data_IF_519356864403
#
_entry.id   IF_519356864403
#
_cell.length_a   1.000
_cell.length_b   1.000
_cell.length_c   1.000
_cell.angle_alpha   90.00
_cell.angle_beta   90.00
_cell.angle_gamma   90.00
#
_symmetry.space_group_name_H-M   'P 1'
#
loop_
_entity.id
_entity.type
_entity.pdbx_description
1 polymer ?
#
# COMPACT_ATOMS: atom_id res chain seq x y z
N UNK A 1 1.20 19.52 5.06
CA UNK A 1 0.08 20.31 5.26
C UNK A 1 0.51 20.98 5.02
N UNK A 2 2.29 21.84 4.38
CA UNK A 2 2.50 23.13 3.74
C UNK A 2 1.93 23.36 2.36
N UNK A 3 1.78 22.71 1.76
CA UNK A 3 1.65 22.67 0.08
C UNK A 3 -0.50 22.66 -0.39
N UNK A 4 -0.78 23.66 -1.20
CA UNK A 4 -1.62 23.39 -1.98
C UNK A 4 -3.06 22.57 -2.04
N UNK A 5 -1.96 20.95 -2.14
CA UNK A 5 -3.15 20.22 -2.21
C UNK A 5 -3.75 19.34 -1.09
N UNK A 6 -2.99 19.58 -0.65
CA UNK A 6 -3.30 18.98 1.17
C UNK A 6 -4.56 20.07 1.49
N UNK A 7 -4.12 21.08 1.60
CA UNK A 7 -4.95 22.34 2.00
C UNK A 7 -6.03 22.63 1.55
N UNK A 8 -6.53 21.96 -0.10
CA UNK A 8 -7.59 21.53 -0.86
C UNK A 8 -8.29 20.84 -0.16
N UNK A 9 -7.96 19.43 0.17
CA UNK A 9 -8.91 18.25 0.67
C UNK A 9 -9.09 19.07 1.85
N UNK A 10 -8.03 19.95 2.80
CA UNK A 10 -8.80 20.21 4.25
C UNK A 10 -9.96 21.21 3.94
N UNK A 11 -10.05 22.07 3.04
CA UNK A 11 -11.12 23.25 2.78
C UNK A 11 -12.07 22.62 2.53
N UNK A 12 -12.14 21.34 1.77
CA UNK A 12 -13.40 20.48 0.86
C UNK A 12 -14.56 20.16 2.38
N UNK A 13 -13.44 20.21 3.46
CA UNK A 13 -14.63 19.75 4.49
C UNK A 13 -15.31 20.40 5.42
N UNK A 14 -15.30 21.60 4.87
CA UNK A 14 -16.18 22.88 5.32
C UNK A 14 -17.43 22.68 4.49
N UNK A 15 -17.49 21.73 3.64
CA UNK A 15 -19.13 21.30 2.76
C UNK A 15 -19.51 19.69 3.18
N UNK A 16 -18.32 19.23 3.89
CA UNK A 16 -18.56 17.45 4.64
C UNK A 16 -18.09 16.73 4.36
N UNK A 17 -17.80 15.16 4.45
CA UNK A 17 -17.51 14.10 4.55
C UNK A 17 -17.20 13.89 3.14
N UNK A 18 -18.27 13.94 2.16
CA UNK A 18 -18.61 13.46 0.96
C UNK A 18 -17.38 14.20 -0.05
N UNK A 19 -17.69 15.52 0.45
CA UNK A 19 -16.34 16.44 -0.75
C UNK A 19 -14.97 16.05 -0.14
N UNK A 20 -14.51 15.80 1.23
CA UNK A 20 -13.28 15.81 1.85
C UNK A 20 -13.05 14.32 0.85
N UNK A 21 -13.73 13.34 0.88
CA UNK A 21 -13.63 12.19 0.78
C UNK A 21 -13.34 12.00 -1.21
N UNK A 22 -14.28 12.59 -1.53
CA UNK A 22 -13.79 13.37 -3.11
C UNK A 22 -12.65 13.83 -3.27
N UNK A 23 -12.07 14.84 -2.89
CA UNK A 23 -11.10 15.60 -3.45
C UNK A 23 -9.57 14.69 -2.89
N UNK A 24 -9.73 13.91 -1.46
CA UNK A 24 -8.67 13.35 -0.85
C UNK A 24 -8.75 12.04 -2.36
N UNK A 25 -9.26 11.21 -2.97
CA UNK A 25 -9.16 10.41 -4.16
C UNK A 25 -9.26 10.51 -5.17
N UNK A 26 -9.43 12.33 -5.82
CA UNK A 26 -8.92 12.77 -6.67
C UNK A 26 -7.24 13.68 -6.69
N UNK A 27 -6.66 13.62 -5.13
CA UNK A 27 -5.12 13.74 -5.38
C UNK A 27 -4.45 12.66 -4.95
N UNK A 28 -5.16 11.78 -4.95
CA UNK A 28 -4.24 10.04 -4.67
C UNK A 28 -4.04 10.05 -6.39
N UNK A 29 -5.07 9.89 -7.60
CA UNK A 29 -5.03 9.83 -8.48
C UNK A 29 -4.32 10.45 -9.16
N UNK A 30 -4.48 11.57 -9.01
CA UNK A 30 -3.61 13.03 -9.92
C UNK A 30 -1.89 12.35 -9.38
N UNK A 31 -1.42 12.10 -8.43
CA UNK A 31 -0.82 11.99 -7.43
C UNK A 31 0.36 11.17 -8.12
N UNK A 32 -0.50 9.90 -8.45
CA UNK A 32 -0.04 8.63 -9.15
C UNK A 32 0.51 8.60 -10.56
N UNK A 33 0.43 10.36 -11.11
CA UNK A 33 0.43 10.35 -12.72
C UNK A 33 2.01 10.79 -12.77
N UNK A 34 2.54 11.43 -11.72
CA UNK A 34 3.67 11.92 -11.86
C UNK A 34 5.11 11.36 -11.74
N UNK A 35 4.40 10.40 -10.29
CA UNK A 35 5.79 9.26 -10.24
C UNK A 35 5.32 8.15 -11.37
N UNK A 36 4.50 7.78 -11.81
CA UNK A 36 4.02 6.65 -12.65
C UNK A 36 4.89 7.52 -14.20
N UNK A 37 4.85 8.50 -14.52
CA UNK A 37 5.88 8.87 -15.79
C UNK A 37 7.07 9.24 -15.47
N UNK A 38 7.65 9.36 -13.98
CA UNK A 38 9.27 9.37 -13.43
C UNK A 38 9.44 7.76 -14.03
N UNK A 39 8.61 6.85 -13.61
CA UNK A 39 8.95 5.16 -13.64
C UNK A 39 9.37 5.09 -14.79
N UNK A 40 8.52 5.41 -15.85
CA UNK A 40 8.53 5.06 -17.05
C UNK A 40 9.60 5.97 -17.88
N UNK A 41 10.20 7.19 -17.34
CA UNK A 41 11.31 7.84 -18.21
C UNK A 41 12.34 6.89 -17.61
N UNK A 42 12.14 6.81 -15.87
CA UNK A 42 13.90 5.54 -15.57
C UNK A 42 13.74 4.55 -16.42
N UNK A 43 13.09 3.04 -16.30
CA UNK A 43 12.86 2.45 -17.25
C UNK A 43 13.23 2.25 -18.69
N UNK A 44 12.62 3.58 -19.24
CA UNK A 44 13.29 4.03 -20.72
C UNK A 44 14.73 4.34 -20.63
N UNK A 45 14.96 5.01 -19.99
CA UNK A 45 16.32 5.45 -20.29
C UNK A 45 17.72 4.29 -20.10
N UNK A 46 17.26 3.66 -18.59
CA UNK A 46 17.79 2.89 -18.22
C UNK A 46 18.33 1.52 -19.40
N UNK A 47 17.23 1.28 -19.83
CA UNK A 47 16.99 0.24 -21.05
C UNK A 47 17.84 0.35 -22.09
N UNK A 48 17.45 1.74 -22.36
CA UNK A 48 18.17 2.20 -23.71
C UNK A 48 20.09 2.09 -23.63
N UNK A 49 20.36 2.62 -22.49
CA UNK A 49 21.93 2.38 -21.82
C UNK A 49 22.54 0.60 -21.61
N UNK A 50 21.62 -0.21 -20.68
CA UNK A 50 22.42 -1.28 -20.75
C UNK A 50 20.49 -2.54 -20.84
N UNK A 51 20.29 -2.38 -21.24
CA UNK A 51 18.63 -3.28 -21.61
C UNK A 51 18.12 -3.65 -20.27
N UNK A 52 18.00 -5.01 -20.31
CA UNK A 52 17.40 -5.35 -18.55
C UNK A 52 17.82 -4.92 -17.41
N UNK A 53 19.27 -5.37 -17.82
CA UNK A 53 20.64 -5.16 -16.70
C UNK A 53 20.60 -3.85 -16.65
N UNK A 54 20.55 -2.65 -17.47
CA UNK A 54 20.12 -1.47 -16.89
C UNK A 54 19.17 -0.94 -16.01
N UNK A 55 18.12 -1.45 -16.22
CA UNK A 55 16.75 -1.72 -15.45
C UNK A 55 16.99 -2.24 -13.96
N UNK A 56 18.37 -3.39 -13.98
CA UNK A 56 17.87 -3.78 -13.03
C UNK A 56 18.87 -3.10 -11.69
N UNK A 57 19.82 -2.42 -12.56
CA UNK A 57 21.08 -1.25 -12.00
C UNK A 57 20.37 -0.20 -11.80
N UNK A 58 19.19 0.32 -12.07
CA UNK A 58 18.61 1.35 -11.94
C UNK A 58 17.46 1.25 -10.33
N UNK A 59 16.79 0.23 -10.66
CA UNK A 59 16.30 -0.38 -8.98
C UNK A 59 17.53 -0.31 -8.36
N UNK A 60 18.19 -0.97 -8.37
CA UNK A 60 19.33 -1.13 -7.22
C UNK A 60 19.38 0.81 -6.64
N UNK A 61 20.11 1.70 -7.41
CA UNK A 61 20.08 2.94 -7.81
C UNK A 61 19.27 3.60 -6.73
N UNK A 62 18.28 3.35 -7.08
CA UNK A 62 16.66 3.94 -6.23
C UNK A 62 17.00 3.51 -4.83
N UNK A 63 17.37 2.08 -4.69
CA UNK A 63 17.63 1.69 -3.19
C UNK A 63 18.81 1.71 -2.40
N UNK A 64 19.69 2.86 -3.24
CA UNK A 64 21.07 3.03 -2.57
C UNK A 64 21.48 3.86 -1.32
N UNK A 65 20.32 4.37 -1.27
CA UNK A 65 20.15 5.53 0.12
C UNK A 65 19.16 4.74 1.06
N UNK A 66 18.75 3.64 0.65
CA UNK A 66 17.54 2.59 1.59
C UNK A 66 17.92 2.81 3.10
N UNK A 67 19.38 2.78 3.66
CA UNK A 67 19.12 3.26 4.82
C UNK A 67 18.63 4.51 5.57
N UNK A 68 18.84 5.50 4.33
CA UNK A 68 18.35 6.64 5.17
C UNK A 68 17.05 7.00 4.79
N UNK A 69 16.37 6.25 3.44
CA UNK A 69 15.01 6.40 3.39
C UNK A 69 13.92 5.45 5.02
N UNK A 70 14.78 4.66 5.25
CA UNK A 70 14.29 3.45 6.52
C UNK A 70 14.38 4.26 7.56
N UNK A 71 15.36 5.16 7.95
CA UNK A 71 15.30 6.17 9.09
C UNK A 71 14.48 7.35 9.10
N UNK A 72 14.27 7.90 8.18
CA UNK A 72 13.19 8.94 8.16
C UNK A 72 11.85 8.07 8.23
N UNK A 73 11.68 6.87 7.49
CA UNK A 73 10.02 6.23 7.82
C UNK A 73 10.20 5.93 8.98
N UNK A 74 11.03 5.21 9.29
CA UNK A 74 10.53 4.65 11.42
C UNK A 74 10.54 5.75 12.08
N UNK A 75 11.05 6.94 11.75
CA UNK A 75 11.03 8.10 12.72
C UNK A 75 9.46 8.75 13.03
N UNK A 76 8.60 8.32 12.13
CA UNK A 76 7.37 8.64 11.72
C UNK A 76 6.68 8.20 13.39
N UNK A 77 6.57 6.46 13.14
CA UNK A 77 6.06 5.81 14.40
C UNK A 77 6.36 5.64 15.89
N UNK A 78 8.10 6.25 16.07
CA UNK A 78 8.39 6.58 16.99
C UNK A 78 7.88 7.98 17.99
N UNK A 79 7.61 8.52 16.93
CA UNK A 79 6.96 10.25 16.91
C UNK A 79 5.92 10.01 17.53
N UNK A 80 5.02 9.35 16.76
CA UNK A 80 3.17 8.82 17.52
C UNK A 80 3.08 8.32 18.66
N UNK A 81 3.94 6.67 18.30
CA UNK A 81 4.16 6.64 20.05
C UNK A 81 4.27 7.62 21.28
N UNK A 82 5.24 8.13 20.78
CA UNK A 82 6.30 9.34 21.64
C UNK A 82 4.75 10.28 22.12
N UNK A 83 3.71 10.75 21.22
CA UNK A 83 2.85 11.97 21.46
C UNK A 83 1.97 10.68 22.19
N UNK A 84 1.32 9.50 21.91
CA UNK A 84 0.51 8.89 22.36
C UNK A 84 0.63 8.77 24.07
N UNK A 85 1.97 8.19 24.30
CA UNK A 85 2.82 7.85 25.45
C UNK A 85 2.62 9.38 26.90
N UNK A 86 2.65 10.92 25.91
CA UNK A 86 2.56 12.26 26.26
C UNK A 86 1.05 12.10 27.23
N UNK A 87 0.10 11.72 26.15
CA UNK A 87 -1.81 12.17 26.21
C UNK A 87 -1.56 11.21 27.39
N UNK A 88 -1.50 9.61 26.97
CA UNK A 88 -2.14 8.92 28.21
C UNK A 88 -1.08 9.49 29.62
N UNK A 89 -0.37 9.95 29.78
CA UNK A 89 0.59 10.00 30.99
C UNK A 89 0.02 11.49 31.57
N UNK A 90 -0.56 12.18 30.81
CA UNK A 90 -0.85 13.39 31.35
C UNK A 90 0.37 14.71 31.52
N UNK A 91 1.01 14.93 30.33
CA UNK A 91 2.32 15.24 30.54
C UNK A 91 1.46 16.75 29.84
N UNK A 92 2.52 17.93 30.12
CA UNK A 92 1.99 19.00 30.31
C UNK A 92 1.81 19.41 28.12
N UNK A 93 0.85 19.97 28.36
CA UNK A 93 0.35 20.58 26.44
C UNK A 93 1.79 20.75 25.78
N UNK A 94 2.67 21.98 26.00
CA UNK A 94 4.14 21.76 25.72
C UNK A 94 4.72 20.43 25.69
N UNK A 95 4.11 19.29 25.63
CA UNK A 95 5.05 18.05 25.34
C UNK A 95 4.08 17.61 23.91
N UNK A 96 3.19 17.85 23.93
CA UNK A 96 1.87 17.25 22.91
C UNK A 96 2.02 17.75 21.74
N UNK A 97 2.19 19.38 21.93
CA UNK A 97 2.69 20.15 20.89
C UNK A 97 3.71 20.59 20.21
N UNK A 98 4.60 19.58 20.84
CA UNK A 98 6.18 19.30 20.18
C UNK A 98 6.06 17.91 19.73
N UNK A 99 5.41 17.05 19.89
CA UNK A 99 5.19 15.45 19.81
C UNK A 99 4.57 15.73 18.34
N UNK A 100 3.23 16.45 18.20
CA UNK A 100 2.30 16.87 17.07
C UNK A 100 3.01 17.36 16.26
N UNK A 101 3.98 18.11 16.34
CA UNK A 101 4.86 18.62 15.35
C UNK A 101 5.75 17.55 14.67
N UNK A 102 6.76 16.96 15.74
CA UNK A 102 7.11 15.81 15.03
C UNK A 102 6.38 14.42 14.48
N UNK A 103 4.92 14.20 14.63
CA UNK A 103 4.21 13.16 14.02
C UNK A 103 3.73 13.72 12.68
N UNK A 104 3.43 14.89 12.61
CA UNK A 104 3.38 15.25 11.21
C UNK A 104 4.53 15.28 10.19
N UNK A 105 5.35 15.80 10.83
CA UNK A 105 7.02 15.37 10.11
C UNK A 105 6.65 13.87 9.63
N UNK A 106 6.47 13.56 10.20
CA UNK A 106 7.01 11.80 10.89
C UNK A 106 5.69 11.02 9.47
N UNK A 107 4.45 11.67 8.99
CA UNK A 107 3.25 10.93 8.14
C UNK A 107 3.95 11.68 6.72
N UNK A 108 4.69 12.70 6.47
CA UNK A 108 4.82 13.18 5.49
C UNK A 108 6.03 12.13 5.20
N UNK A 109 7.57 11.60 6.09
CA UNK A 109 7.91 10.93 5.60
C UNK A 109 7.88 9.61 5.42
N UNK A 110 7.05 9.02 6.06
CA UNK A 110 6.09 7.82 5.91
C UNK A 110 5.24 7.79 4.60
N UNK A 111 4.67 9.04 3.76
CA UNK A 111 4.47 8.60 3.11
C UNK A 111 5.66 8.82 1.54
N UNK A 112 6.55 9.35 2.28
CA UNK A 112 8.14 9.31 0.94
C UNK A 112 7.93 8.21 1.01
N UNK A 113 8.37 7.44 2.83
CA UNK A 113 9.18 5.92 2.77
C UNK A 113 8.00 5.04 2.22
N UNK A 114 6.93 4.87 1.71
CA UNK A 114 5.87 4.30 0.47
C UNK A 114 6.15 4.16 -0.52
N UNK A 115 6.29 5.59 -0.85
CA UNK A 115 6.35 5.72 -2.34
C UNK A 115 7.65 5.41 -2.96
N UNK A 116 8.84 5.72 -2.17
CA UNK A 116 10.15 5.06 -2.37
C UNK A 116 10.43 3.02 -2.46
N UNK A 117 9.08 2.85 -1.29
CA UNK A 117 9.11 1.05 -1.03
C UNK A 117 8.27 0.51 -2.34
N UNK A 118 7.35 1.15 -2.81
CA UNK A 118 6.31 1.44 -3.92
C UNK A 118 7.32 1.47 -5.19
N UNK A 119 8.19 2.64 -5.83
CA UNK A 119 9.19 2.81 -6.73
C UNK A 119 10.06 1.53 -6.71
N UNK A 120 10.80 1.24 -5.65
CA UNK A 120 11.75 0.52 -5.76
C UNK A 120 10.97 -1.02 -6.32
N UNK A 121 10.11 -1.43 -5.65
CA UNK A 121 9.10 -2.28 -6.02
C UNK A 121 9.02 -2.76 -7.26
N UNK A 122 8.70 -1.73 -8.20
CA UNK A 122 8.27 -1.84 -9.68
C UNK A 122 9.37 -2.12 -10.45
N UNK A 123 10.44 -1.26 -10.24
CA UNK A 123 11.91 -1.86 -10.50
C UNK A 123 12.52 -2.97 -10.53
N UNK A 124 12.23 -3.50 -9.11
CA UNK A 124 12.89 -4.78 -8.85
C UNK A 124 11.91 -5.78 -9.22
N UNK A 125 11.05 -5.57 -9.36
CA UNK A 125 9.72 -6.75 -10.51
C UNK A 125 10.20 -7.06 -11.24
N UNK A 126 10.20 -5.34 -12.08
CA UNK A 126 10.97 -5.71 -13.90
C UNK A 126 12.27 -6.45 -14.07
N UNK A 127 13.04 -6.32 -12.95
CA UNK A 127 14.60 -6.98 -13.00
C UNK A 127 14.17 -8.62 -12.76
N UNK A 128 13.15 -9.16 -11.68
CA UNK A 128 12.91 -10.38 -11.37
C UNK A 128 12.24 -10.83 -12.72
N UNK A 129 11.09 -10.07 -12.97
CA UNK A 129 10.39 -10.73 -14.35
C UNK A 129 11.34 -10.88 -15.85
N UNK A 130 12.56 -9.86 -15.80
CA UNK A 130 13.72 -10.08 -16.74
C UNK A 130 14.15 -11.63 -16.42
N UNK A 131 14.32 -11.74 -15.53
CA UNK A 131 15.46 -13.08 -14.63
C UNK A 131 14.25 -14.38 -15.12
N UNK A 132 13.16 -13.83 -14.71
CA UNK A 132 12.01 -14.94 -14.53
C UNK A 132 12.45 -15.63 -16.34
N UNK A 133 11.77 -14.39 -17.41
CA UNK A 133 11.81 -14.74 -18.51
C UNK A 133 13.47 -15.20 -19.39
N UNK A 134 14.48 -14.70 -18.67
CA UNK A 134 15.51 -15.11 -19.34
C UNK A 134 15.86 -16.50 -18.93
N UNK A 135 15.46 -17.32 -17.19
CA UNK A 135 15.63 -18.23 -17.04
C UNK A 135 14.83 -19.21 -17.37
N UNK A 136 13.54 -18.87 -17.93
CA UNK A 136 12.42 -19.67 -18.67
C UNK A 136 13.24 -20.14 -20.03
N UNK A 137 13.44 -18.90 -20.43
CA UNK A 137 14.16 -19.26 -22.19
C UNK A 137 15.51 -20.41 -22.32
N UNK A 138 16.81 -19.96 -20.98
CA UNK A 138 17.69 -21.04 -20.61
C UNK A 138 17.24 -22.29 -20.16
N UNK A 139 16.04 -23.03 -19.85
CA UNK A 139 15.55 -23.91 -19.30
C UNK A 139 14.98 -24.61 -20.96
N UNK A 140 13.97 -23.61 -21.53
CA UNK A 140 13.76 -24.34 -22.73
C UNK A 140 13.95 -23.34 -24.05
N UNK A 141 14.92 -23.57 -24.43
CA UNK A 141 15.44 -22.72 -25.64
C UNK A 141 14.46 -23.06 -26.99
N UNK A 142 13.49 -24.22 -27.17
CA UNK A 142 12.74 -24.32 -28.36
C UNK A 142 11.73 -23.40 -27.79
N UNK A 143 11.21 -23.79 -27.26
CA UNK A 143 9.19 -22.58 -26.86
C UNK A 143 10.44 -20.80 -27.69
N UNK A 144 11.74 -20.49 -26.89
CA UNK A 144 11.49 -18.89 -27.97
C UNK A 144 11.11 -17.76 -26.91
N UNK A 145 10.72 -18.08 -25.55
CA UNK A 145 9.93 -17.83 -24.62
C UNK A 145 10.12 -16.28 -24.58
N UNK A 146 11.19 -15.53 -24.62
CA UNK A 146 11.23 -14.40 -25.13
C UNK A 146 10.46 -13.66 -26.57
N UNK A 147 10.42 -14.49 -27.68
CA UNK A 147 9.56 -13.91 -28.56
C UNK A 147 7.99 -14.25 -28.59
N UNK A 148 8.06 -14.99 -27.30
CA UNK A 148 6.34 -15.39 -26.75
C UNK A 148 5.74 -14.74 -26.26
N UNK A 149 6.19 -13.81 -25.66
CA UNK A 149 5.77 -12.88 -24.61
C UNK A 149 5.41 -11.45 -25.87
N UNK A 150 4.10 -11.68 -26.41
CA UNK A 150 3.56 -10.54 -26.99
C UNK A 150 2.51 -10.73 -26.67
N UNK A 151 1.78 -9.24 -26.60
CA UNK A 151 0.38 -8.76 -26.30
C UNK A 151 -0.79 -9.44 -27.19
N UNK A 152 -0.51 -9.67 -28.30
CA UNK A 152 -1.03 -10.03 -29.37
C UNK A 152 -1.47 -11.76 -29.37
N UNK A 153 -0.99 -12.09 -28.23
CA UNK A 153 -0.53 -13.64 -27.51
C UNK A 153 -2.12 -13.69 -26.89
N UNK A 154 -2.66 -14.55 -27.05
CA UNK A 154 -4.03 -14.53 -26.10
C UNK A 154 -4.00 -15.18 -24.98
N UNK A 155 -2.73 -15.67 -24.39
CA UNK A 155 -2.60 -16.34 -23.12
C UNK A 155 -1.21 -14.97 -22.19
N UNK A 156 -0.95 -14.42 -22.95
CA UNK A 156 -0.24 -13.43 -22.55
C UNK A 156 -1.33 -12.28 -22.16
N UNK A 157 -2.41 -11.89 -23.30
CA UNK A 157 -3.56 -10.62 -22.95
C UNK A 157 -4.20 -11.29 -21.71
N UNK A 158 -4.08 -12.44 -21.70
CA UNK A 158 -5.95 -12.82 -20.64
C UNK A 158 -4.77 -12.82 -19.02
N UNK A 159 -3.54 -13.44 -19.56
CA UNK A 159 -3.02 -12.89 -18.01
C UNK A 159 -2.53 -11.71 -17.75
N UNK A 160 -2.66 -11.27 -18.70
CA UNK A 160 -2.11 -9.15 -18.07
C UNK A 160 -3.98 -8.86 -17.44
N UNK A 161 -5.13 -9.39 -17.92
CA UNK A 161 -5.94 -8.64 -17.68
C UNK A 161 -6.37 -9.41 -16.38
N UNK A 162 -5.98 -10.73 -15.93
CA UNK A 162 -6.12 -11.33 -14.67
C UNK A 162 -5.41 -10.67 -13.72
N UNK A 163 -3.64 -10.56 -14.14
CA UNK A 163 -2.66 -9.69 -13.34
C UNK A 163 -3.34 -8.11 -13.06
N UNK A 164 -3.94 -7.53 -14.01
CA UNK A 164 -4.83 -6.05 -13.63
C UNK A 164 -5.38 -6.06 -12.35
N UNK A 165 -6.06 -7.25 -12.44
CA UNK A 165 -7.29 -7.48 -11.39
C UNK A 165 -6.77 -7.41 -10.03
N UNK A 166 -5.83 -8.30 -9.94
CA UNK A 166 -4.94 -9.14 -8.47
C UNK A 166 -5.18 -7.84 -7.78
N UNK A 167 -4.39 -6.78 -7.66
CA UNK A 167 -4.50 -5.88 -7.45
C UNK A 167 -5.17 -5.52 -6.56
N UNK A 168 -6.85 -5.23 -7.18
CA UNK A 168 -8.01 -4.91 -6.55
C UNK A 168 -8.83 -6.01 -6.04
N UNK A 169 -8.58 -7.38 -6.17
CA UNK A 169 -9.04 -7.94 -5.48
C UNK A 169 -8.33 -8.00 -4.15
N UNK A 170 -6.96 -8.13 -4.11
CA UNK A 170 -6.02 -8.27 -2.88
C UNK A 170 -6.61 -6.84 -2.28
N UNK A 171 -6.82 -5.71 -2.27
CA UNK A 171 -6.84 -4.66 -1.87
C UNK A 171 -8.35 -4.50 -1.39
N UNK A 172 -9.31 -5.30 -2.27
CA UNK A 172 -10.56 -5.40 -1.81
C UNK A 172 -10.87 -6.48 -0.45
N UNK A 173 -10.28 -7.87 -0.31
CA UNK A 173 -9.96 -8.35 0.81
C UNK A 173 -9.73 -7.52 1.82
N UNK A 174 -8.06 -6.93 2.06
CA UNK A 174 -7.70 -6.56 3.15
C UNK A 174 -8.70 -5.20 3.55
N UNK A 175 -9.17 -4.11 2.74
CA UNK A 175 -10.16 -3.38 3.02
C UNK A 175 -11.54 -3.67 4.13
N UNK A 176 -11.63 -4.50 3.00
CA UNK A 176 -13.27 -5.13 4.01
C UNK A 176 -12.81 -6.00 5.54
N UNK A 177 -11.40 -6.89 5.90
CA UNK A 177 -10.95 -7.27 6.76
C UNK A 177 -10.64 -6.39 8.19
N UNK A 178 -9.95 -5.16 7.53
CA UNK A 178 -9.84 -3.98 8.17
C UNK A 178 -11.63 -3.56 8.30
N UNK A 179 -12.10 -3.17 7.43
CA UNK A 179 -13.79 -2.43 8.24
C UNK A 179 -14.53 -3.31 8.84
N UNK A 180 -14.20 -4.92 8.97
CA UNK A 180 -15.06 -5.28 9.67
C UNK A 180 -14.62 -5.62 11.25
N UNK A 181 -12.81 -5.52 11.17
CA UNK A 181 -12.51 -5.53 13.01
C UNK A 181 -12.72 -4.07 13.16
N UNK A 182 -12.77 -2.77 12.82
CA UNK A 182 -12.97 -1.63 12.95
C UNK A 182 -14.37 -1.54 13.20
N UNK A 183 -15.53 -2.19 12.84
CA UNK A 183 -16.88 -2.53 13.48
C UNK A 183 -17.05 -3.52 14.67
N UNK A 184 -16.34 -4.34 14.58
CA UNK A 184 -16.19 -5.26 16.51
C UNK A 184 -15.54 -3.90 17.00
N UNK A 185 -14.22 -3.41 16.79
CA UNK A 185 -13.48 -2.55 17.57
C UNK A 185 -14.72 -1.57 18.45
N UNK A 186 -15.26 -0.55 17.35
CA UNK A 186 -16.43 0.59 17.65
C UNK A 186 -17.54 0.17 18.32
N UNK A 187 -17.93 -1.12 18.46
CA UNK A 187 -18.95 -1.44 18.97
C UNK A 187 -18.51 -1.87 20.73
N UNK A 188 -17.35 -2.26 20.71
CA UNK A 188 -16.71 -2.99 21.85
C UNK A 188 -16.29 -1.60 22.62
N UNK A 189 -15.48 -0.44 22.02
CA UNK A 189 -15.33 0.58 22.97
C UNK A 189 -16.62 0.96 23.07
N UNK A 190 -17.89 1.47 22.62
CA UNK A 190 -19.10 1.73 22.65
C UNK A 190 -19.89 1.07 24.03
N UNK A 191 -19.52 -0.18 24.10
CA UNK A 191 -19.94 -1.31 25.05
C UNK A 191 -19.29 -1.13 26.43
N UNK A 192 -17.98 -0.76 26.56
CA UNK A 192 -17.30 0.01 27.73
C UNK A 192 -17.68 1.47 28.27
N UNK A 193 -17.38 2.02 27.43
CA UNK A 193 -17.80 3.68 27.96
C UNK A 193 -19.47 3.29 27.96
N UNK A 194 -20.71 2.29 27.52
CA UNK A 194 -21.90 2.20 28.18
C UNK A 194 -22.21 1.51 29.44
N UNK A 195 -21.37 0.52 30.07
CA UNK A 195 -21.18 -0.52 30.85
C UNK A 195 -20.33 0.04 31.97
N UNK A 196 -19.14 -0.04 31.62
CA UNK A 196 -18.26 0.13 32.92
C UNK A 196 -18.28 1.47 33.79
N UNK A 197 -18.78 2.24 34.77
CA UNK A 197 -19.26 2.69 35.77
C UNK A 197 -17.40 3.83 35.77
N UNK A 198 -18.18 4.89 35.53
CA UNK A 198 -16.63 5.39 36.07
C UNK A 198 -15.00 6.09 34.81
N UNK A 199 -15.41 5.15 34.03
CA UNK A 199 -14.92 4.91 32.31
C UNK A 199 -14.86 6.66 31.67
N UNK A 200 -15.76 7.16 32.08
CA UNK A 200 -15.88 8.81 30.80
C UNK A 200 -15.46 9.64 32.34
N UNK A 201 -15.73 9.51 32.94
CA UNK A 201 -15.02 9.94 34.93
C UNK A 201 -13.57 10.08 34.57
N UNK A 202 -13.08 9.32 33.93
CA UNK A 202 -11.63 8.81 33.91
C UNK A 202 -11.36 8.49 35.46
N UNK A 203 -12.29 7.58 36.41
CA UNK A 203 -12.11 7.55 37.49
C UNK A 203 -12.06 5.45 37.50
N UNK A 204 -12.08 4.93 36.55
CA UNK A 204 -12.13 3.27 36.01
C UNK A 204 -11.19 3.51 34.71
N UNK A 205 -10.54 2.21 35.13
CA UNK A 205 -9.86 1.74 34.03
C UNK A 205 -10.55 1.31 33.19
N UNK A 206 -9.87 1.28 31.41
CA UNK A 206 -10.76 0.74 30.45
C UNK A 206 -9.95 -0.76 30.50
N UNK A 207 -10.76 -1.58 29.32
CA UNK A 207 -10.54 -3.31 29.50
C UNK A 207 -9.60 -3.09 27.99
N UNK A 208 -8.40 -2.98 27.82
CA UNK A 208 -7.22 -2.88 26.49
C UNK A 208 -7.43 -4.23 26.01
N UNK A 209 -7.33 -5.32 27.34
CA UNK A 209 -6.89 -7.11 26.76
C UNK A 209 -8.18 -7.02 25.50
N UNK A 210 -9.32 -6.88 25.42
CA UNK A 210 -10.41 -7.00 25.06
C UNK A 210 -10.30 -6.50 23.67
N UNK A 211 -9.51 -4.80 23.13
CA UNK A 211 -9.49 -4.42 22.34
C UNK A 211 -8.19 -4.91 21.85
N UNK A 212 -7.23 -5.15 22.11
CA UNK A 212 -6.04 -6.12 21.59
C UNK A 212 -6.28 -7.55 21.25
N UNK A 213 -7.66 -8.05 22.02
CA UNK A 213 -7.53 -9.49 21.68
C UNK A 213 -8.76 -9.50 20.10
N UNK A 214 -9.47 -8.25 19.78
CA UNK A 214 -10.36 -7.70 18.48
C UNK A 214 -9.64 -7.83 17.40
N UNK A 215 -8.51 -7.03 17.53
CA UNK A 215 -7.66 -6.98 16.22
C UNK A 215 -6.40 -7.83 16.27
N UNK A 216 -6.10 -8.53 16.86
CA UNK A 216 -5.43 -9.75 16.73
C UNK A 216 -5.70 -10.77 16.21
N UNK A 217 -6.77 -11.19 16.71
CA UNK A 217 -7.19 -12.23 16.22
C UNK A 217 -8.01 -12.12 15.10
N UNK A 218 -8.71 -10.95 14.24
CA UNK A 218 -9.35 -10.46 12.80
C UNK A 218 -7.89 -10.36 12.21
N UNK A 219 -6.71 -9.87 12.77
CA UNK A 219 -5.32 -10.27 11.66
C UNK A 219 -4.94 -11.01 11.78
N UNK A 220 -4.78 -12.11 12.66
CA UNK A 220 -4.80 -13.22 12.14
C UNK A 220 -5.40 -14.22 11.35
N UNK A 221 -6.61 -14.18 11.68
CA UNK A 221 -8.03 -15.15 10.83
C UNK A 221 -7.28 -14.46 9.17
N UNK A 222 -7.61 -13.37 9.31
CA UNK A 222 -8.25 -12.44 7.79
C UNK A 222 -6.81 -11.89 7.13
N UNK A 223 -5.50 -12.15 7.51
CA UNK A 223 -4.07 -12.02 6.76
C UNK A 223 -4.07 -13.33 5.55
N UNK A 224 -4.81 -14.56 6.04
CA UNK A 224 -4.64 -15.76 4.90
C UNK A 224 -4.94 -16.00 3.83
N UNK A 225 -6.21 -15.18 3.78
CA UNK A 225 -6.65 -15.29 2.34
C UNK A 225 -6.22 -14.55 1.19
N UNK A 226 -5.54 -13.37 1.80
CA UNK A 226 -4.78 -12.58 0.93
C UNK A 226 -3.67 -13.02 0.28
N UNK A 227 -3.02 -13.52 1.37
CA UNK A 227 -1.37 -14.24 1.11
C UNK A 227 -1.77 -15.95 0.41
N UNK A 228 -2.99 -16.53 0.25
CA UNK A 228 -3.61 -17.84 -0.66
C UNK A 228 -2.87 -16.77 -2.31
N UNK A 229 -3.33 -16.15 -2.39
CA UNK A 229 -4.00 -15.31 -3.42
C UNK A 229 -2.99 -14.71 -4.14
N UNK A 230 -1.63 -14.13 -3.17
CA UNK A 230 -0.60 -13.79 -4.03
C UNK A 230 0.06 -14.67 -4.02
N UNK A 231 0.53 -16.19 -3.06
CA UNK A 231 1.12 -16.97 -2.79
C UNK A 231 0.80 -18.34 -4.37
N UNK A 232 -0.55 -18.12 -4.07
CA UNK A 232 -1.05 -19.59 -4.99
C UNK A 232 -1.46 -19.27 -6.79
N UNK A 233 -1.44 -17.61 -7.04
CA UNK A 233 -1.84 -17.36 -8.53
C UNK A 233 -0.69 -17.43 -9.05
N UNK A 234 0.49 -17.48 -9.49
CA UNK A 234 1.54 -17.56 -10.33
C UNK A 234 2.08 -18.85 -9.99
N UNK A 235 1.38 -19.60 -8.91
CA UNK A 235 1.91 -21.58 -9.02
C UNK A 235 0.49 -22.24 -9.73
N UNK A 236 -0.46 -21.72 -9.51
CA UNK A 236 -2.12 -21.78 -10.08
C UNK A 236 -1.79 -21.91 -11.82
N UNK A 237 -1.59 -20.90 -11.92
CA UNK A 237 -1.10 -19.94 -13.31
C UNK A 237 -0.24 -20.97 -14.34
N UNK A 238 1.20 -20.96 -13.39
CA UNK A 238 1.93 -21.40 -14.15
C UNK A 238 1.86 -23.36 -14.50
N UNK A 239 0.84 -23.61 -13.57
CA UNK A 239 0.87 -25.15 -13.28
C UNK A 239 0.04 -25.57 -14.79
N UNK A 240 -1.07 -24.24 -14.49
CA UNK A 240 -2.22 -25.11 -15.45
C UNK A 240 -2.23 -23.57 -17.24
N UNK A 241 -1.41 -23.48 -17.15
CA UNK A 241 -1.39 -22.07 -18.44
C UNK A 241 -0.51 -22.06 -18.88
N UNK A 242 1.08 -22.42 -18.29
CA UNK A 242 2.42 -22.22 -18.42
C UNK A 242 2.90 -20.42 -18.56
N UNK A 243 4.08 -20.60 -18.45
CA UNK A 243 5.12 -19.23 -18.54
C UNK A 243 4.17 -18.12 -19.19
N UNK A 244 4.03 -18.13 -20.35
CA UNK A 244 3.23 -17.01 -20.89
C UNK A 244 2.18 -16.07 -20.10
N UNK A 245 1.57 -17.03 -19.73
CA UNK A 245 0.22 -16.69 -18.90
C UNK A 245 0.97 -16.41 -17.63
N UNK A 246 1.72 -16.78 -16.85
CA UNK A 246 1.93 -16.06 -15.54
C UNK A 246 3.38 -14.84 -16.03
N UNK A 247 3.72 -14.50 -17.28
CA UNK A 247 4.28 -13.15 -17.49
C UNK A 247 3.30 -12.27 -17.69
N UNK A 248 2.11 -12.56 -18.48
CA UNK A 248 1.20 -11.94 -18.42
C UNK A 248 0.50 -11.22 -16.86
N UNK A 249 0.52 -12.33 -16.32
CA UNK A 249 0.38 -11.82 -15.13
C UNK A 249 1.16 -11.01 -13.66
N UNK A 250 2.34 -11.05 -14.27
CA UNK A 250 3.18 -10.77 -13.80
C UNK A 250 3.60 -9.00 -14.13
N UNK A 251 3.19 -8.39 -15.45
CA UNK A 251 2.90 -7.83 -16.33
C UNK A 251 1.75 -6.82 -15.81
N UNK A 252 0.91 -7.31 -15.61
CA UNK A 252 -0.58 -7.06 -15.45
C UNK A 252 -0.71 -6.08 -13.71
N UNK A 253 -0.16 -7.02 -13.13
CA UNK A 253 -0.11 -6.92 -11.40
C UNK A 253 0.56 -5.68 -11.41
N UNK A 254 2.31 -5.65 -12.27
CA UNK A 254 3.02 -4.80 -11.69
C UNK A 254 2.63 -3.41 -12.00
N UNK A 255 1.99 -2.96 -13.24
CA UNK A 255 0.97 -1.53 -13.59
C UNK A 255 0.32 -1.11 -12.75
N UNK A 256 -0.71 -2.12 -12.79
CA UNK A 256 -2.09 -2.58 -12.09
C UNK A 256 -1.88 -1.51 -10.60
N UNK A 257 -1.07 -2.41 -9.97
CA UNK A 257 -0.84 -2.35 -8.66
C UNK A 257 -0.03 -1.40 -8.02
N UNK A 258 0.98 -1.24 -8.91
CA UNK A 258 2.37 0.31 -8.69
C UNK A 258 1.31 1.70 -9.09
N UNK A 259 -0.10 1.57 -9.63
CA UNK A 259 -0.62 2.85 -9.90
C UNK A 259 -1.80 2.86 -8.45
N UNK A 260 -2.14 1.95 -8.00
CA UNK A 260 -3.34 1.30 -7.26
C UNK A 260 -2.50 1.86 -5.82
N UNK A 261 -1.39 1.44 -5.56
CA UNK A 261 -0.42 1.53 -4.45
C UNK A 261 0.34 2.79 -3.98
N UNK A 262 0.38 3.61 -5.07
CA UNK A 262 0.81 5.20 -4.69
C UNK A 262 -0.29 6.16 -4.41
N UNK A 263 -1.65 5.59 -5.54
CA UNK A 263 -2.78 6.49 -4.91
C UNK A 263 -3.39 5.98 -3.71
N UNK A 264 -3.23 4.87 -3.49
CA UNK A 264 -4.01 4.56 -1.71
C UNK A 264 -3.22 5.36 -0.90
N UNK A 265 -1.52 5.34 -0.53
CA UNK A 265 -0.99 5.87 0.42
C UNK A 265 -0.82 7.27 0.08
N UNK A 266 -0.94 7.90 -0.68
CA UNK A 266 -0.92 9.30 -0.75
C UNK A 266 -2.03 10.07 -0.40
N UNK A 267 -3.03 9.20 -1.19
CA UNK A 267 -4.97 9.80 -0.69
C UNK A 267 -4.68 9.45 1.10
N UNK A 268 -4.54 8.78 1.44
CA UNK A 268 -4.37 8.01 2.98
C UNK A 268 -3.90 9.34 3.49
N UNK A 269 -2.40 9.84 3.29
CA UNK A 269 -1.35 10.75 3.91
C UNK A 269 -2.04 11.61 3.62
N UNK A 270 -2.72 12.44 2.75
CA UNK A 270 -3.59 13.90 2.19
C UNK A 270 -4.48 13.76 3.29
N UNK A 271 -5.37 12.73 3.55
CA UNK A 271 -6.77 13.14 4.81
C UNK A 271 -6.30 13.25 5.74
N UNK A 272 -4.85 12.37 6.31
CA UNK A 272 -4.47 12.74 7.65
C UNK A 272 -3.70 13.96 7.80
N UNK A 273 -2.99 14.37 7.07
CA UNK A 273 -2.86 15.77 7.11
C UNK A 273 -3.59 17.10 6.94
N UNK A 274 -4.28 16.46 6.43
CA UNK A 274 -5.94 17.67 6.26
C UNK A 274 -6.48 17.35 7.44
N UNK A 275 -6.50 16.28 8.32
CA UNK A 275 -7.18 16.70 9.52
C UNK A 275 -6.33 17.27 10.48
N UNK A 276 -4.70 17.12 10.16
CA UNK A 276 -3.58 17.76 11.40
C UNK A 276 -3.74 19.04 11.29
N UNK A 277 -3.71 19.44 9.73
CA UNK A 277 -3.98 20.96 9.12
C UNK A 277 -5.54 21.86 10.23
N UNK A 278 -6.09 21.21 10.46
CA UNK A 278 -7.60 21.65 11.33
C UNK A 278 -7.36 21.60 12.45
N UNK A 279 -6.67 20.40 13.31
CA UNK A 279 -6.44 20.20 14.50
C UNK A 279 -5.66 21.08 14.78
N UNK A 280 -4.56 21.96 14.37
CA UNK A 280 -3.68 23.24 14.49
C UNK A 280 -4.81 24.25 14.36
N UNK A 281 -6.01 24.49 14.48
CA UNK A 281 -6.69 25.85 14.64
C UNK A 281 -6.98 26.22 13.30
N UNK A 282 -6.52 25.80 11.89
CA UNK A 282 -7.02 26.51 10.84
C UNK A 282 -8.65 25.79 10.37
N UNK A 283 -9.28 26.49 9.89
CA UNK A 283 -10.57 26.10 9.54
C UNK A 283 -11.82 25.74 10.81
N UNK A 284 -10.98 26.43 11.88
CA UNK A 284 -11.81 26.18 12.29
C UNK A 284 -11.47 25.62 14.24
N UNK A 285 -10.91 24.33 13.95
CA UNK A 285 -10.16 23.72 14.51
C UNK A 285 -10.84 22.37 15.21
N UNK A 286 -10.07 22.17 16.28
CA UNK A 286 -10.66 20.42 17.08
C UNK A 286 -12.55 20.28 17.28
N UNK A 287 -13.33 19.66 17.55
CA UNK A 287 -14.42 19.57 17.56
C UNK A 287 -15.62 20.08 16.41
N UNK A 288 -14.81 21.07 15.73
CA UNK A 288 -15.98 21.49 14.70
C UNK A 288 -16.55 20.43 13.42
N UNK A 289 -17.31 20.56 12.97
CA UNK A 289 -18.29 19.22 11.88
C UNK A 289 -17.17 19.83 10.51
N UNK A 290 -16.19 20.74 10.24
CA UNK A 290 -15.10 20.68 9.46
C UNK A 290 -14.07 19.53 9.83
N UNK A 291 -13.70 19.33 11.37
CA UNK A 291 -12.94 18.54 11.74
C UNK A 291 -13.68 17.32 12.01
N UNK A 292 -14.94 16.89 12.33
CA UNK A 292 -15.38 15.54 12.05
C UNK A 292 -15.79 15.02 10.70
N UNK A 293 -15.66 16.11 9.59
CA UNK A 293 -15.01 15.78 8.39
C UNK A 293 -13.95 14.99 7.91
N UNK A 294 -13.23 15.65 8.26
CA UNK A 294 -11.51 15.69 7.78
C UNK A 294 -11.50 14.17 8.93
N UNK A 295 -11.56 14.33 9.92
CA UNK A 295 -11.61 13.09 10.88
C UNK A 295 -12.26 11.81 10.13
N UNK A 296 -13.37 11.56 9.60
CA UNK A 296 -13.92 10.38 8.58
C UNK A 296 -12.97 10.42 7.66
N UNK A 297 -12.60 11.45 6.79
CA UNK A 297 -11.76 10.73 5.08
C UNK A 297 -10.34 10.45 5.90
N UNK A 298 -9.92 10.58 6.98
CA UNK A 298 -8.47 10.24 7.33
C UNK A 298 -8.92 8.54 7.70
N UNK A 299 -9.71 8.14 8.71
CA UNK A 299 -10.47 6.70 9.06
C UNK A 299 -10.71 6.09 7.62
N UNK A 300 -10.66 6.82 6.19
CA UNK A 300 -11.10 5.94 4.88
C UNK A 300 -9.38 5.67 4.40
N UNK A 301 -8.98 6.22 4.97
CA UNK A 301 -7.40 6.50 4.72
C UNK A 301 -6.93 5.75 5.64
N UNK A 302 -6.70 5.05 6.23
CA UNK A 302 -6.07 4.34 7.23
C UNK A 302 -6.03 3.43 6.71
N UNK A 303 -7.23 2.21 6.06
CA UNK A 303 -6.92 0.64 5.19
C UNK A 303 -6.57 0.95 3.87
N UNK A 304 -6.25 2.26 3.34
CA UNK A 304 -5.48 2.68 1.89
C UNK A 304 -4.09 2.86 2.48
N UNK A 305 -3.71 3.64 3.24
CA UNK A 305 -2.29 3.91 3.43
C UNK A 305 -1.16 3.15 4.19
N UNK A 306 -1.80 2.11 5.56
CA UNK A 306 -1.23 1.50 6.26
C UNK A 306 -1.16 -0.19 5.74
N UNK A 307 -2.72 -0.67 5.42
CA UNK A 307 -2.89 -1.90 4.85
C UNK A 307 -3.15 -2.31 3.97
N UNK A 308 -3.65 -2.08 2.80
CA UNK A 308 -3.95 -2.35 1.33
C UNK A 308 -2.63 -1.80 0.72
N UNK A 309 -2.72 -0.45 0.41
CA UNK A 309 -1.84 0.30 -0.50
C UNK A 309 0.41 -0.08 -0.33
N UNK A 310 -0.16 -0.49 1.18
CA UNK A 310 2.01 -0.81 1.35
C UNK A 310 2.07 -2.58 0.66
N UNK A 311 0.95 -2.69 0.92
CA UNK A 311 1.04 -4.26 1.00
C UNK A 311 0.96 -4.75 -0.28
N UNK A 312 0.26 -3.74 -1.51
CA UNK A 312 0.91 -4.07 -2.86
C UNK A 312 1.58 -3.90 -3.05
N UNK A 313 3.31 -3.60 -2.72
CA UNK A 313 4.56 -3.41 -3.29
C UNK A 313 4.84 -4.89 -3.13
N UNK A 314 4.62 -5.73 -1.56
CA UNK A 314 4.71 -7.41 -1.35
C UNK A 314 4.16 -7.95 -2.54
N UNK A 315 2.71 -8.01 -2.60
CA UNK A 315 2.18 -8.62 -3.51
C UNK A 315 3.35 -8.90 -5.20
N UNK A 316 3.50 -7.61 -5.46
CA UNK A 316 4.14 -7.72 -6.52
C UNK A 316 5.52 -8.42 -6.74
N UNK A 317 6.50 -8.07 -5.99
CA UNK A 317 7.91 -8.49 -5.71
C UNK A 317 7.60 -9.62 -5.15
N UNK A 318 6.53 -9.97 -4.48
CA UNK A 318 6.17 -11.98 -3.89
C UNK A 318 6.09 -12.41 -4.98
N UNK A 319 5.48 -12.17 -6.16
CA UNK A 319 4.97 -12.95 -7.13
C UNK A 319 5.46 -13.06 -7.64
N UNK A 320 6.59 -12.05 -8.44
CA UNK A 320 7.85 -12.11 -9.43
C UNK A 320 8.60 -13.05 -9.11
N UNK A 321 9.23 -12.84 -7.37
CA UNK A 321 10.52 -14.06 -7.21
C UNK A 321 9.88 -15.30 -6.68
N UNK A 322 8.24 -15.69 -6.52
CA UNK A 322 7.80 -17.02 -6.69
C UNK A 322 7.95 -17.59 -8.25
N UNK A 323 7.14 -16.57 -9.19
CA UNK A 323 7.24 -17.51 -10.24
C UNK A 323 8.98 -17.55 -11.06
N UNK A 324 9.93 -16.66 -10.87
CA UNK A 324 11.15 -16.64 -10.76
C UNK A 324 11.78 -18.30 -10.59
N UNK A 325 11.47 -18.22 -9.36
CA UNK A 325 12.17 -19.29 -8.28
C UNK A 325 11.56 -21.21 -8.78
N UNK A 326 10.07 -21.02 -9.09
CA UNK A 326 9.54 -21.81 -10.27
C UNK A 326 9.39 -22.11 -11.37
N UNK A 327 10.02 -21.35 -11.87
CA UNK A 327 10.65 -21.51 -13.26
C UNK A 327 10.90 -23.21 -13.60
N UNK A 328 11.60 -24.04 -13.16
CA UNK A 328 12.28 -25.44 -13.86
C UNK A 328 10.86 -26.27 -13.53
N UNK A 329 9.74 -25.99 -12.50
CA UNK A 329 8.60 -26.61 -12.49
C UNK A 329 7.55 -26.27 -13.72
N UNK A 330 7.30 -24.82 -13.69
CA UNK A 330 6.74 -24.62 -15.13
C UNK A 330 7.26 -25.04 -15.99
N UNK A 331 8.29 -25.35 -16.67
CA UNK A 331 8.92 -25.62 -17.52
C UNK A 331 8.58 -27.06 -17.48
N UNK A 332 8.77 -27.89 -16.94
CA UNK A 332 8.24 -29.55 -16.78
C UNK A 332 7.24 -30.16 -17.05
N UNK A 333 6.18 -29.14 -16.21
CA UNK A 333 5.10 -29.29 -15.26
C UNK A 333 3.66 -28.64 -15.73
N UNK A 334 4.50 -27.18 -16.28
CA UNK A 334 3.13 -26.17 -17.01
C UNK A 334 2.84 -26.46 -18.10
N UNK A 335 1.63 -25.75 -18.05
CA UNK A 335 0.76 -25.74 -19.67
C UNK A 335 -0.04 -27.11 -19.86
N UNK A 336 -0.56 -27.69 -18.67
CA UNK A 336 -1.42 -28.64 -18.32
C UNK A 336 -2.65 -28.39 -19.50
N UNK A 337 -3.47 -27.35 -19.48
CA UNK A 337 -4.45 -27.02 -20.14
C UNK A 337 -4.51 -26.56 -21.63
N UNK A 338 -2.67 -26.72 -21.84
CA UNK A 338 -2.78 -25.91 -23.46
C UNK A 338 -1.59 -26.83 -23.90
N UNK A 339 -0.93 -28.33 -23.79
CA UNK A 339 -0.74 -29.01 -24.25
C UNK A 339 0.42 -28.34 -25.31
#
# INVERSE_FOLDING_TARGET
HDFKPVREVAKASETGAATNIIFGLALGYHSATGSILLLAASIYASFTLGGMYGVAVAALGMLSTLVVGLTIDAYGPVADNAGGIAEMTGMGESVRDRTDVLDAAGNTTAAIGKGFAIGSAILTSLALFSAFLTRADLLDPQAKIMDSINLLDPLVLTGLFVGAMLPFLFSAMTMKSVGTAAFDMIEEVRRQFRTIPGIMEGTAEPDYEKCVSISTEAALREMIPPGILIMGTPLLVGFLFGVPAVAGILAGSLVSGGVLAISSANSGGAWDNAKKYIEKGNLGGKGTETHKAAVVGDTVGDPLKDTSGPALNILIKLSAILSLVFVPFFIQYGGLLIG
#
